data_IF_232236875667
#
_entry.id   IF_232236875667
#
_cell.length_a   1.000
_cell.length_b   1.000
_cell.length_c   1.000
_cell.angle_alpha   90.00
_cell.angle_beta   90.00
_cell.angle_gamma   90.00
#
_symmetry.space_group_name_H-M   'P 1'
#
loop_
_entity.id
_entity.type
_entity.pdbx_description
1 polymer ?
#
# COMPACT_ATOMS: atom_id res chain seq x y z
N UNK A 1 -32.33 20.37 20.96
CA UNK A 1 -31.44 20.64 20.98
C UNK A 1 -30.34 19.92 21.76
N UNK A 2 -30.25 19.14 21.53
CA UNK A 2 -28.82 18.09 22.23
C UNK A 2 -27.51 17.31 21.42
N UNK A 3 -27.46 18.13 20.14
CA UNK A 3 -26.69 17.40 19.65
C UNK A 3 -25.13 18.45 19.03
N UNK A 4 -25.39 19.04 19.84
CA UNK A 4 -23.89 20.48 18.91
C UNK A 4 -22.55 20.36 19.98
N UNK A 5 -22.55 19.11 21.31
CA UNK A 5 -21.08 19.23 22.60
C UNK A 5 -20.79 18.29 22.11
N UNK A 6 -20.32 17.17 21.48
CA UNK A 6 -20.30 15.52 21.35
C UNK A 6 -18.34 15.69 21.08
N UNK A 7 -18.17 16.84 20.04
CA UNK A 7 -16.81 16.90 19.68
C UNK A 7 -15.37 17.37 20.41
N UNK A 8 -15.95 18.66 21.51
CA UNK A 8 -14.88 18.97 21.68
C UNK A 8 -14.74 18.50 23.32
N UNK A 9 -15.66 17.68 23.71
CA UNK A 9 -15.59 17.37 25.76
C UNK A 9 -14.61 15.95 25.26
N UNK A 10 -14.61 14.98 24.38
CA UNK A 10 -13.84 14.29 24.29
C UNK A 10 -12.48 14.15 24.02
N UNK A 11 -11.82 15.41 23.46
CA UNK A 11 -10.63 15.99 22.91
C UNK A 11 -9.85 16.45 24.43
N UNK A 12 -10.76 17.30 25.14
CA UNK A 12 -10.13 17.04 26.52
C UNK A 12 -9.95 16.03 27.71
N UNK A 13 -10.96 15.12 27.34
CA UNK A 13 -10.90 14.07 28.23
C UNK A 13 -9.39 13.03 28.16
N UNK A 14 -9.16 13.38 26.95
CA UNK A 14 -8.24 12.38 26.70
C UNK A 14 -6.20 12.86 27.42
N UNK A 15 -6.38 13.89 27.83
CA UNK A 15 -4.97 14.40 28.88
C UNK A 15 -4.45 13.29 30.18
N UNK A 16 -5.71 12.80 30.69
CA UNK A 16 -5.79 12.33 32.06
C UNK A 16 -5.80 10.92 31.56
N UNK A 17 -5.92 9.94 30.67
CA UNK A 17 -6.76 8.51 30.75
C UNK A 17 -5.47 7.99 30.99
N UNK A 18 -5.48 7.12 31.82
CA UNK A 18 -4.45 5.81 32.08
C UNK A 18 -5.04 5.09 31.50
N UNK A 19 -3.67 5.20 30.36
CA UNK A 19 -3.61 3.72 29.25
C UNK A 19 -3.08 2.28 29.32
N UNK A 20 -3.24 2.23 30.88
CA UNK A 20 -2.72 0.85 31.27
C UNK A 20 -3.47 -0.30 30.81
N UNK A 21 -2.69 -1.65 30.03
CA UNK A 21 -3.75 -2.42 29.64
C UNK A 21 -4.94 -3.23 30.63
N UNK A 22 -4.84 -2.64 31.95
CA UNK A 22 -5.95 -3.08 33.01
C UNK A 22 -7.12 -2.07 32.82
N UNK A 23 -6.51 -0.43 32.85
CA UNK A 23 -7.70 0.46 32.93
C UNK A 23 -8.26 0.48 31.12
N UNK A 24 -7.39 -0.24 30.33
CA UNK A 24 -8.05 0.19 28.59
C UNK A 24 -8.99 -1.02 28.49
N UNK A 25 -8.47 -2.23 28.96
CA UNK A 25 -9.55 -3.56 29.02
C UNK A 25 -10.89 -3.47 29.60
N UNK A 26 -10.60 -3.22 30.76
CA UNK A 26 -12.09 -2.48 31.45
C UNK A 26 -12.95 -1.29 30.71
N UNK A 27 -12.64 -0.48 29.98
CA UNK A 27 -12.93 0.69 28.93
C UNK A 27 -13.96 0.18 27.77
N UNK A 28 -12.81 -0.83 27.18
CA UNK A 28 -13.13 -1.49 26.02
C UNK A 28 -14.03 -2.91 26.24
N UNK A 29 -14.31 -3.35 27.21
CA UNK A 29 -15.01 -4.90 27.41
C UNK A 29 -14.31 -5.84 27.05
N UNK A 30 -13.02 -5.37 26.80
CA UNK A 30 -11.70 -6.63 26.00
C UNK A 30 -10.90 -7.34 27.15
N UNK A 31 -10.41 -8.51 26.69
CA UNK A 31 -8.98 -8.85 27.59
C UNK A 31 -7.65 -8.40 27.38
N UNK A 32 -7.06 -8.09 28.55
CA UNK A 32 -5.70 -7.80 28.37
C UNK A 32 -5.05 -8.77 27.33
N UNK A 33 -5.18 -10.01 26.94
CA UNK A 33 -4.68 -10.73 25.91
C UNK A 33 -5.18 -10.19 24.75
N UNK A 34 -6.56 -9.58 24.51
CA UNK A 34 -6.64 -8.87 22.97
C UNK A 34 -6.03 -7.47 22.88
N UNK A 35 -5.86 -7.30 23.79
CA UNK A 35 -5.29 -5.52 23.37
C UNK A 35 -3.70 -6.28 23.29
N UNK A 36 -3.01 -7.17 23.49
CA UNK A 36 -2.12 -7.77 23.32
C UNK A 36 -1.96 -8.08 21.43
N UNK A 37 -2.65 -8.99 21.58
CA UNK A 37 -2.76 -9.61 20.42
C UNK A 37 -3.30 -8.41 19.34
N UNK A 38 -4.27 -7.61 19.19
CA UNK A 38 -4.46 -6.14 18.96
C UNK A 38 -3.12 -5.51 18.24
N UNK A 39 -2.36 -5.54 19.17
CA UNK A 39 -0.65 -4.71 19.10
C UNK A 39 0.09 -5.45 18.45
N UNK A 40 0.11 -6.98 18.34
CA UNK A 40 1.00 -7.83 17.67
C UNK A 40 0.42 -7.66 15.90
N UNK A 41 -1.23 -7.47 16.20
CA UNK A 41 -1.66 -7.48 14.37
C UNK A 41 -1.28 -6.07 13.90
N UNK A 42 -1.03 -5.13 14.43
CA UNK A 42 -0.65 -3.34 14.11
C UNK A 42 1.21 -3.84 14.07
N UNK A 43 1.45 -4.94 14.28
CA UNK A 43 3.34 -4.68 13.98
C UNK A 43 4.04 -4.42 15.33
N UNK A 44 3.05 -4.28 16.65
CA UNK A 44 4.13 -4.05 17.81
C UNK A 44 4.67 -5.12 18.65
N UNK A 45 5.35 -5.36 19.15
CA UNK A 45 5.52 -7.19 20.35
C UNK A 45 4.70 -7.03 21.12
N UNK A 46 3.79 -6.18 21.37
CA UNK A 46 3.12 -6.16 22.72
C UNK A 46 2.26 -4.81 22.64
N UNK A 47 1.35 -4.56 23.68
CA UNK A 47 0.69 -3.79 24.05
C UNK A 47 1.30 -2.44 25.12
N UNK A 48 2.19 -2.83 25.43
CA UNK A 48 3.37 -1.92 26.05
C UNK A 48 4.03 -1.12 24.96
N UNK A 49 4.61 -1.64 24.21
CA UNK A 49 5.25 -0.83 23.30
C UNK A 49 4.38 0.16 22.52
N UNK A 50 3.23 -0.96 21.85
CA UNK A 50 2.25 -0.06 21.28
C UNK A 50 1.33 1.24 21.97
N UNK A 51 1.51 1.14 22.74
CA UNK A 51 0.86 2.73 23.79
C UNK A 51 2.13 3.83 24.39
N UNK A 52 2.97 2.85 24.28
CA UNK A 52 4.18 3.74 24.37
C UNK A 52 4.36 4.75 22.88
N UNK A 53 4.21 4.03 22.03
CA UNK A 53 4.34 4.64 20.49
C UNK A 53 2.96 5.73 20.26
N UNK A 54 2.04 5.29 21.17
CA UNK A 54 0.79 6.03 21.21
C UNK A 54 0.59 7.26 22.02
N UNK A 55 1.72 7.15 22.80
CA UNK A 55 1.44 7.94 23.98
C UNK A 55 2.51 9.29 23.35
N UNK A 56 3.63 8.49 22.51
CA UNK A 56 4.78 9.56 21.71
C UNK A 56 4.18 10.58 21.23
N UNK A 57 3.12 10.11 19.80
CA UNK A 57 2.67 10.78 19.01
C UNK A 57 1.62 11.71 19.84
N UNK A 58 0.87 11.01 20.74
CA UNK A 58 -0.28 11.90 21.40
C UNK A 58 0.23 13.21 22.03
N UNK A 59 1.76 13.04 22.53
CA UNK A 59 2.54 14.28 23.64
C UNK A 59 2.76 15.06 21.98
N UNK A 60 3.63 14.58 21.07
CA UNK A 60 3.67 15.34 20.14
C UNK A 60 2.39 16.09 19.29
N UNK A 61 1.06 15.91 19.34
CA UNK A 61 0.08 16.28 19.08
C UNK A 61 -0.01 17.20 20.12
N UNK A 62 0.04 17.49 21.26
CA UNK A 62 -0.12 18.09 22.60
C UNK A 62 1.26 19.39 22.45
N UNK A 63 2.13 19.26 21.97
CA UNK A 63 2.70 20.43 21.97
C UNK A 63 2.67 21.00 20.41
N UNK A 64 1.23 20.74 20.07
CA UNK A 64 0.90 21.42 18.87
C UNK A 64 -0.50 22.03 18.62
N UNK A 65 -1.30 21.91 20.19
CA UNK A 65 -2.33 22.90 20.52
C UNK A 65 -1.85 24.10 20.37
N UNK A 66 -2.20 25.25 19.15
CA UNK A 66 -1.76 26.36 19.33
C UNK A 66 -0.56 27.04 18.36
N UNK A 67 -1.04 27.56 17.35
CA UNK A 67 -0.71 28.16 16.35
C UNK A 67 -0.86 27.73 15.29
N UNK A 68 -0.70 28.84 13.96
CA UNK A 68 0.04 28.70 12.68
C UNK A 68 1.39 27.82 12.46
N UNK A 69 2.14 28.09 13.13
CA UNK A 69 3.39 26.96 13.78
C UNK A 69 3.19 25.63 13.18
N UNK A 70 2.00 25.06 14.14
CA UNK A 70 1.59 23.47 13.84
C UNK A 70 1.47 23.20 12.53
N UNK A 71 0.44 23.97 11.87
CA UNK A 71 0.18 23.28 10.20
C UNK A 71 1.56 23.32 9.96
N UNK A 72 2.82 23.74 9.84
CA UNK A 72 4.01 23.69 9.57
C UNK A 72 4.42 22.45 9.95
N UNK A 73 4.41 22.38 11.42
CA UNK A 73 5.32 20.94 11.88
C UNK A 73 4.28 19.54 11.37
N UNK A 74 3.14 19.82 10.81
CA UNK A 74 2.33 18.36 10.67
C UNK A 74 2.93 18.09 8.59
N UNK A 75 2.90 19.72 8.22
CA UNK A 75 3.28 19.48 6.60
C UNK A 75 4.67 19.31 6.31
N UNK A 76 5.74 19.49 7.02
CA UNK A 76 6.89 18.92 7.46
C UNK A 76 7.16 17.50 7.69
N UNK A 77 6.04 16.83 8.91
CA UNK A 77 5.97 15.35 8.71
C UNK A 77 5.43 14.74 7.64
N UNK A 78 4.83 15.03 6.95
CA UNK A 78 4.08 14.49 5.47
C UNK A 78 5.38 14.73 4.87
N UNK A 79 6.18 15.88 4.23
CA UNK A 79 7.14 16.36 3.82
C UNK A 79 7.75 15.14 3.78
N UNK A 80 8.67 15.02 5.22
CA UNK A 80 9.17 13.97 5.43
C UNK A 80 9.37 12.54 4.68
N UNK A 81 8.44 11.76 5.28
CA UNK A 81 7.65 10.74 4.69
C UNK A 81 7.63 10.75 3.37
N UNK A 82 6.89 11.85 2.71
CA UNK A 82 7.07 11.63 1.17
C UNK A 82 8.50 11.51 0.79
N UNK A 83 9.45 12.44 1.41
CA UNK A 83 11.04 12.19 0.76
C UNK A 83 11.72 10.99 1.17
N UNK A 84 11.32 9.99 2.79
CA UNK A 84 11.95 9.21 2.77
C UNK A 84 11.63 7.83 1.99
N UNK A 85 10.13 7.84 1.27
CA UNK A 85 9.14 6.62 0.81
C UNK A 85 9.86 7.10 -0.32
N UNK A 86 10.43 8.55 -1.74
CA UNK A 86 11.13 8.49 -2.61
C UNK A 86 12.54 8.37 -2.51
N UNK A 87 13.15 8.52 -1.30
CA UNK A 87 14.58 7.85 -1.29
C UNK A 87 15.03 6.28 -1.31
N UNK A 88 13.47 5.52 -0.56
CA UNK A 88 13.69 4.10 -0.64
C UNK A 88 13.60 3.67 -1.87
N UNK A 89 12.18 4.41 -2.87
CA UNK A 89 12.35 3.68 -4.34
C UNK A 89 13.35 3.92 -4.93
N UNK A 90 14.36 4.92 -4.88
CA UNK A 90 15.08 5.15 -5.72
C UNK A 90 16.11 4.00 -5.09
N UNK A 91 16.18 3.71 -3.94
CA UNK A 91 17.47 3.03 -3.60
C UNK A 91 16.65 1.45 -3.97
N UNK A 92 16.12 1.25 -4.56
CA UNK A 92 15.87 0.10 -4.85
C UNK A 92 15.72 -0.34 -6.13
N UNK A 93 15.44 1.00 -7.08
CA UNK A 93 15.61 1.03 -8.36
C UNK A 93 16.67 0.69 -9.16
N UNK A 94 16.50 -0.49 -10.05
CA UNK A 94 17.76 -1.42 -10.86
C UNK A 94 16.98 -0.43 -12.36
N UNK A 95 18.36 -0.10 -12.48
CA UNK A 95 18.01 0.61 -13.87
C UNK A 95 18.26 -0.52 -14.97
N UNK A 96 18.93 -1.61 -14.97
CA UNK A 96 18.88 -2.60 -15.93
C UNK A 96 17.61 -3.60 -15.85
N UNK A 97 17.02 -3.55 -14.83
CA UNK A 97 15.49 -3.75 -14.89
C UNK A 97 14.83 -3.41 -15.74
N UNK A 98 15.13 -1.74 -15.06
CA UNK A 98 13.71 -0.88 -16.09
C UNK A 98 13.86 -0.54 -17.61
N UNK A 99 15.53 -0.84 -18.29
CA UNK A 99 15.73 -1.37 -19.29
C UNK A 99 15.14 -2.86 -19.86
N UNK A 100 14.90 -3.64 -19.37
CA UNK A 100 14.31 -4.91 -19.81
C UNK A 100 12.84 -4.48 -19.81
N UNK A 101 12.38 -4.48 -18.80
CA UNK A 101 11.06 -3.60 -19.17
C UNK A 101 10.48 -2.78 -20.00
N UNK A 102 11.25 -1.50 -20.32
CA UNK A 102 10.89 -1.24 -21.10
C UNK A 102 11.42 -1.93 -22.69
N UNK A 103 12.30 -2.37 -22.54
CA UNK A 103 11.76 -3.49 -23.71
C UNK A 103 11.21 -4.23 -24.18
N UNK A 104 10.36 -5.39 -22.95
CA UNK A 104 9.27 -6.22 -23.05
C UNK A 104 8.30 -5.02 -23.43
N UNK A 105 7.80 -3.83 -22.89
CA UNK A 105 7.03 -2.74 -23.38
C UNK A 105 6.75 -2.85 -24.66
N UNK A 106 8.42 -2.28 -25.55
CA UNK A 106 8.25 -1.62 -26.54
C UNK A 106 7.73 -3.07 -27.67
N UNK A 107 8.45 -3.91 -27.34
CA UNK A 107 8.23 -5.07 -28.17
C UNK A 107 6.50 -5.89 -28.30
N UNK A 108 5.68 -5.39 -27.13
CA UNK A 108 3.99 -5.91 -27.10
C UNK A 108 3.42 -5.42 -27.60
N UNK A 109 2.67 -6.16 -28.33
CA UNK A 109 1.64 -5.31 -29.16
C UNK A 109 0.36 -4.89 -28.55
N UNK A 110 -0.10 -5.68 -27.31
CA UNK A 110 -1.02 -5.23 -26.51
C UNK A 110 -0.49 -5.16 -24.91
N UNK A 111 -0.76 -4.22 -24.54
CA UNK A 111 -0.37 -4.36 -22.47
C UNK A 111 -1.76 -4.24 -22.09
N UNK A 112 -2.06 -5.15 -21.27
CA UNK A 112 -2.72 -5.29 -19.99
C UNK A 112 -2.57 -4.77 -18.70
N UNK A 113 -3.06 -4.15 -17.72
CA UNK A 113 -2.67 -3.53 -16.59
C UNK A 113 -3.53 -3.84 -15.97
N UNK A 114 -3.14 -5.08 -14.80
CA UNK A 114 -4.53 -5.54 -13.73
C UNK A 114 -4.15 -4.41 -11.96
N UNK A 115 -5.47 -4.06 -12.27
CA UNK A 115 -4.90 -3.62 -10.37
C UNK A 115 -6.81 -3.49 -10.15
N UNK A 116 -6.38 -4.22 -8.94
CA UNK A 116 -8.03 -3.55 -7.93
C UNK A 116 -7.59 -2.64 -7.22
N UNK A 117 -8.94 -2.23 -6.43
CA UNK A 117 -8.60 -0.89 -5.54
C UNK A 117 -7.75 0.16 -5.90
N UNK A 118 -6.97 0.54 -4.75
CA UNK A 118 -5.95 1.61 -5.36
C UNK A 118 -4.82 0.98 -6.11
N UNK A 119 -3.96 -0.07 -6.15
CA UNK A 119 -3.92 -0.61 -7.57
C UNK A 119 -4.08 -0.63 -8.36
N UNK A 120 -5.87 -0.81 -8.92
CA UNK A 120 -6.61 -0.08 -10.03
C UNK A 120 -6.17 1.64 -10.27
N UNK A 121 -6.54 2.45 -9.99
CA UNK A 121 -6.54 3.75 -9.79
C UNK A 121 -4.73 3.98 -10.67
N UNK A 122 -3.56 3.38 -9.87
CA UNK A 122 -2.52 3.36 -10.51
C UNK A 122 -2.26 2.66 -12.00
N UNK A 123 -3.12 1.43 -12.10
CA UNK A 123 -2.95 1.11 -13.47
C UNK A 123 -4.20 2.16 -14.72
N UNK A 124 -4.89 2.56 -14.24
CA UNK A 124 -5.72 3.69 -14.95
C UNK A 124 -4.64 4.80 -15.63
N UNK A 125 -3.55 5.35 -14.25
CA UNK A 125 -2.91 6.10 -14.83
C UNK A 125 -1.79 6.24 -15.15
N UNK A 126 -1.34 4.75 -15.36
CA UNK A 126 -0.32 4.10 -16.25
C UNK A 126 -0.81 4.17 -17.67
N UNK A 127 -1.90 3.62 -18.08
CA UNK A 127 -2.70 3.60 -19.28
C UNK A 127 -2.60 4.96 -19.74
N UNK A 128 -2.99 5.53 -18.81
CA UNK A 128 -2.92 7.30 -19.76
C UNK A 128 -1.91 7.77 -20.00
N UNK A 129 -0.62 7.83 -19.50
CA UNK A 129 0.65 7.78 -19.36
C UNK A 129 1.05 7.11 -21.27
N UNK A 130 1.01 6.01 -20.83
CA UNK A 130 1.49 5.51 -22.10
C UNK A 130 0.77 5.08 -23.64
N UNK A 131 -0.71 5.39 -23.40
CA UNK A 131 -1.47 6.18 -24.58
C UNK A 131 -0.84 7.75 -25.20
N UNK A 132 -0.54 7.95 -23.98
CA UNK A 132 -0.03 9.54 -24.76
C UNK A 132 1.49 9.08 -25.40
N UNK A 133 1.94 8.05 -25.37
CA UNK A 133 3.21 7.90 -26.24
C UNK A 133 3.11 6.90 -27.53
N UNK A 134 1.92 6.40 -27.66
CA UNK A 134 1.40 5.67 -28.69
C UNK A 134 1.56 4.23 -28.06
N UNK A 135 1.20 3.87 -27.75
CA UNK A 135 0.74 2.37 -26.89
C UNK A 135 -0.75 2.03 -26.59
N UNK A 136 -0.78 0.56 -27.13
CA UNK A 136 -1.93 -0.09 -27.22
C UNK A 136 -2.13 -0.46 -25.57
N UNK A 137 -3.07 0.08 -24.36
CA UNK A 137 -2.57 -0.09 -23.22
C UNK A 137 -4.07 -0.40 -22.78
N UNK A 138 -4.57 -1.46 -21.83
CA UNK A 138 -5.98 -1.15 -21.33
C UNK A 138 -5.76 -1.40 -20.21
N UNK A 139 -5.95 -0.89 -18.67
CA UNK A 139 -6.20 -1.08 -17.75
C UNK A 139 -7.46 -1.73 -17.31
N UNK A 140 -8.00 -2.72 -16.76
CA UNK A 140 -8.38 -3.84 -16.40
C UNK A 140 -8.73 -3.80 -14.61
N UNK A 141 -9.75 -3.39 -14.20
CA UNK A 141 -9.51 -3.33 -12.60
C UNK A 141 -10.92 -4.08 -12.18
N UNK A 142 -11.55 -4.32 -13.10
CA UNK A 142 -12.72 -5.36 -12.79
C UNK A 142 -12.30 -7.05 -12.77
N UNK A 143 -12.34 -7.34 -11.72
CA UNK A 143 -12.09 -8.93 -11.66
C UNK A 143 -12.69 -10.36 -12.71
N UNK A 144 -13.66 -9.78 -13.75
CA UNK A 144 -14.29 -10.75 -14.68
C UNK A 144 -13.87 -10.23 -15.55
N UNK A 145 -13.74 -8.84 -15.83
CA UNK A 145 -12.54 -8.28 -17.30
C UNK A 145 -11.21 -8.84 -17.09
N UNK A 146 -10.54 -9.09 -15.88
CA UNK A 146 -9.11 -9.90 -16.28
C UNK A 146 -9.25 -10.63 -16.26
N UNK A 147 -9.95 -11.77 -16.14
CA UNK A 147 -9.91 -12.92 -16.85
C UNK A 147 -10.16 -13.34 -18.36
N UNK A 148 -11.53 -12.60 -18.66
CA UNK A 148 -11.29 -12.45 -19.87
C UNK A 148 -10.63 -11.84 -20.59
N UNK A 149 -9.56 -11.03 -20.34
CA UNK A 149 -8.37 -9.94 -20.95
C UNK A 149 -7.51 -10.88 -20.89
N UNK A 150 -6.85 -11.62 -19.69
CA UNK A 150 -5.74 -13.01 -19.44
C UNK A 150 -6.61 -14.44 -20.93
N UNK A 151 -7.67 -14.17 -20.48
CA UNK A 151 -8.19 -15.47 -21.47
C UNK A 151 -7.94 -15.52 -23.31
N UNK A 152 -8.07 -14.22 -23.56
CA UNK A 152 -7.89 -13.77 -24.85
C UNK A 152 -5.78 -13.22 -25.19
N UNK A 153 -5.63 -13.19 -23.76
CA UNK A 153 -3.82 -12.85 -24.13
C UNK A 153 -3.03 -14.07 -25.05
N UNK A 154 -2.32 -13.63 -25.79
CA UNK A 154 -1.20 -14.47 -26.28
C UNK A 154 0.78 -13.99 -25.94
N UNK A 155 1.12 -14.74 -27.07
CA UNK A 155 2.39 -14.38 -27.41
C UNK A 155 2.97 -12.48 -27.27
N UNK A 156 2.25 -12.15 -28.29
CA UNK A 156 2.11 -10.57 -28.12
C UNK A 156 1.76 -9.65 -27.12
N UNK A 157 1.01 -10.45 -25.90
CA UNK A 157 0.22 -9.47 -25.16
C UNK A 157 1.34 -9.81 -23.45
N UNK A 158 1.63 -8.37 -23.22
CA UNK A 158 2.31 -7.70 -21.96
C UNK A 158 1.67 -7.64 -20.66
N UNK A 159 1.15 -8.26 -19.72
CA UNK A 159 0.04 -8.26 -18.74
C UNK A 159 1.64 -7.66 -17.30
N UNK A 160 0.76 -6.00 -16.58
CA UNK A 160 1.75 -5.41 -15.67
C UNK A 160 0.27 -5.88 -14.65
N UNK A 161 0.93 -6.61 -13.39
CA UNK A 161 0.21 -6.71 -12.96
C UNK A 161 0.36 -5.98 -11.50
N UNK A 162 -0.02 -5.25 -10.88
CA UNK A 162 0.14 -3.95 -9.86
C UNK A 162 -0.70 -4.59 -8.62
N UNK A 163 -0.05 -4.90 -7.69
CA UNK A 163 -0.67 -5.47 -6.33
C UNK A 163 0.62 -5.14 -4.98
N UNK A 164 -0.04 -4.53 -4.08
CA UNK A 164 1.33 -4.21 -3.21
C UNK A 164 1.31 -5.25 -2.55
N UNK A 165 0.65 -6.28 -1.52
CA UNK A 165 0.76 -7.36 -1.36
C UNK A 165 1.45 -8.68 -1.90
N UNK A 166 1.17 -8.46 -3.49
CA UNK A 166 1.03 -9.60 -4.17
C UNK A 166 0.62 -10.70 -3.67
N UNK A 167 -0.65 -10.75 -2.99
CA UNK A 167 -1.08 -11.94 -2.74
C UNK A 167 -3.11 -11.75 -3.29
N UNK A 168 -3.32 -10.45 -4.02
CA UNK A 168 -4.41 -10.26 -4.40
C UNK A 168 -5.14 -11.47 -5.23
N UNK A 169 -5.97 -12.30 -5.34
CA UNK A 169 -6.33 -13.46 -5.30
C UNK A 169 -6.72 -13.07 -6.79
N UNK A 170 -7.48 -12.93 -7.11
CA UNK A 170 -8.10 -12.25 -8.45
C UNK A 170 -6.94 -12.04 -9.47
N UNK A 171 -6.25 -11.38 -9.11
CA UNK A 171 -4.69 -10.93 -9.68
C UNK A 171 -3.94 -12.01 -10.61
N UNK A 172 -4.17 -12.38 -9.19
CA UNK A 172 -2.87 -14.15 -9.29
C UNK A 172 -3.64 -15.04 -9.98
N UNK A 173 -4.91 -15.30 -10.00
CA UNK A 173 -5.46 -16.02 -11.12
C UNK A 173 -5.37 -15.75 -12.58
N UNK A 174 -5.90 -14.39 -12.47
CA UNK A 174 -5.76 -13.82 -14.23
C UNK A 174 -4.61 -13.95 -14.77
N UNK A 175 -3.21 -13.48 -13.70
CA UNK A 175 -2.20 -13.48 -14.24
C UNK A 175 -1.61 -15.07 -14.51
N UNK A 176 -1.63 -16.00 -13.98
CA UNK A 176 -1.75 -17.53 -14.43
C UNK A 176 -2.43 -18.25 -15.83
N UNK A 177 -3.87 -17.34 -15.94
CA UNK A 177 -4.69 -17.60 -16.82
C UNK A 177 -3.79 -16.88 -18.13
N UNK A 178 -3.40 -15.78 -17.82
CA UNK A 178 -2.50 -14.78 -19.08
C UNK A 178 -0.91 -15.93 -19.72
N UNK A 179 -0.20 -16.00 -18.85
CA UNK A 179 0.79 -17.21 -18.78
C UNK A 179 0.95 -18.27 -19.41
N UNK A 180 -0.54 -18.82 -19.06
CA UNK A 180 -0.95 -20.48 -20.30
C UNK A 180 -1.15 -20.24 -20.96
N UNK A 181 -1.46 -18.57 -21.20
CA UNK A 181 -1.70 -18.57 -23.23
C UNK A 181 -0.04 -17.92 -23.65
N UNK A 182 1.05 -18.01 -23.41
CA UNK A 182 2.03 -17.07 -23.61
C UNK A 182 2.39 -16.07 -23.37
N UNK A 183 1.47 -14.92 -22.68
CA UNK A 183 1.56 -13.69 -22.04
C UNK A 183 2.89 -13.47 -21.33
N UNK A 184 3.32 -12.34 -21.00
CA UNK A 184 4.49 -12.14 -20.68
C UNK A 184 4.00 -11.49 -19.50
N UNK A 185 4.33 -11.68 -18.25
CA UNK A 185 4.16 -11.26 -16.75
C UNK A 185 5.13 -9.96 -16.10
N UNK A 186 4.74 -9.04 -16.12
CA UNK A 186 5.58 -7.86 -15.00
C UNK A 186 4.64 -7.55 -13.77
N UNK A 187 5.08 -7.84 -12.44
CA UNK A 187 4.36 -7.34 -11.55
C UNK A 187 5.57 -6.13 -10.97
N UNK A 188 4.13 -5.39 -9.81
CA UNK A 188 4.87 -4.19 -9.14
C UNK A 188 4.42 -4.51 -7.69
N UNK A 189 5.07 -4.80 -6.83
CA UNK A 189 4.84 -5.13 -5.55
C UNK A 189 5.69 -4.48 -4.68
N UNK A 190 5.16 -4.69 -3.26
CA UNK A 190 6.13 -4.25 -2.27
C UNK A 190 6.52 -5.30 -1.83
N UNK A 191 6.40 -6.82 -1.73
CA UNK A 191 6.77 -8.16 -1.60
C UNK A 191 7.39 -8.74 -2.76
N UNK A 192 8.72 -8.92 -3.03
CA UNK A 192 9.14 -9.47 -3.60
C UNK A 192 9.85 -11.45 -3.54
N UNK A 193 8.97 -11.71 -2.85
CA UNK A 193 8.51 -12.96 -2.37
C UNK A 193 6.87 -13.26 -2.87
N UNK A 194 6.35 -12.64 -3.27
CA UNK A 194 5.16 -12.79 -3.19
C UNK A 194 4.11 -14.01 -3.97
N UNK A 195 2.87 -14.71 -4.27
CA UNK A 195 2.60 -15.15 -5.31
C UNK A 195 2.61 -14.85 -6.73
N UNK A 196 2.20 -13.50 -6.63
CA UNK A 196 2.29 -12.81 -7.86
C UNK A 196 3.66 -12.42 -8.36
N UNK A 197 4.69 -12.22 -7.74
CA UNK A 197 6.05 -12.08 -7.98
C UNK A 197 6.71 -13.68 -8.77
N UNK A 198 6.48 -14.50 -8.04
CA UNK A 198 6.55 -16.12 -8.17
C UNK A 198 5.80 -16.16 -9.88
N UNK A 199 5.15 -15.80 -9.98
CA UNK A 199 4.80 -15.96 -11.55
C UNK A 199 5.22 -14.84 -12.79
N UNK A 200 5.68 -14.15 -12.08
CA UNK A 200 6.14 -12.97 -12.64
C UNK A 200 7.69 -12.82 -13.38
N UNK A 201 7.90 -12.61 -15.16
CA UNK A 201 9.16 -12.96 -15.82
C UNK A 201 10.32 -11.79 -14.92
N UNK A 202 9.56 -10.55 -14.71
CA UNK A 202 9.91 -9.09 -13.81
C UNK A 202 9.53 -8.82 -12.84
N UNK A 203 10.21 -8.23 -11.78
CA UNK A 203 9.78 -7.89 -9.92
C UNK A 203 10.14 -6.82 -10.02
N UNK A 204 8.93 -5.53 -10.49
CA UNK A 204 9.55 -4.33 -10.02
C UNK A 204 9.05 -4.34 -8.55
N UNK A 205 9.83 -4.11 -7.67
CA UNK A 205 9.57 -3.71 -6.27
C UNK A 205 9.52 -2.33 -5.45
N UNK A 206 8.49 -1.81 -5.01
CA UNK A 206 7.86 -0.36 -5.15
C UNK A 206 8.13 -0.39 -2.86
N UNK A 207 8.31 0.61 -2.82
CA UNK A 207 8.69 1.02 -1.01
C UNK A 207 6.86 1.75 -1.16
N UNK A 208 5.93 1.46 -0.20
CA UNK A 208 4.53 2.00 0.12
C UNK A 208 4.43 2.56 1.30
N UNK A 209 3.89 3.37 1.46
CA UNK A 209 3.95 4.27 3.29
C UNK A 209 2.97 2.97 3.77
N UNK A 210 2.14 1.99 3.50
CA UNK A 210 1.43 0.77 4.16
C UNK A 210 2.67 -0.12 4.44
N UNK A 211 3.83 -0.29 4.35
CA UNK A 211 4.33 -1.17 3.47
C UNK A 211 6.21 -1.24 4.45
N UNK A 212 6.32 0.01 4.51
CA UNK A 212 7.90 0.57 5.31
C UNK A 212 8.12 -0.40 6.35
N UNK A 213 9.65 -0.65 6.14
CA UNK A 213 9.58 -1.54 7.21
C UNK A 213 10.02 -0.87 8.58
N UNK A 214 9.06 0.24 8.96
CA UNK A 214 9.05 0.40 10.63
C UNK A 214 8.08 -0.32 11.38
N UNK A 215 7.64 -1.56 10.56
CA UNK A 215 6.94 -2.27 11.38
C UNK A 215 7.70 -3.64 11.68
N UNK A 216 8.98 -3.59 11.36
CA UNK A 216 10.33 -4.84 11.53
C UNK A 216 10.86 -4.89 12.63
N UNK A 217 11.75 -3.05 13.00
CA UNK A 217 12.19 -3.09 14.04
C UNK A 217 11.24 -2.94 15.66
#
# INVERSE_FOLDING_TARGET
>A
DVLGSRGLGDVYKRQDMDFSSKNISRVLYVSEATLSRFSQKCGYKGYREFIFSYERDLKFEQKSEGTEKDVGLFARRVQNSYQKLLQENFRILDEEQVRRVAGMLNISKRVLIFGIGNSGYAAEEFQLRFMRIGMDVNAVTDSHMMKIGAALAGEETLVIAITLSGETAEVLESIRIAKSRGASIICMTAVSGSSVAKESQEVIQVACLLYTSDAAD
#
